data_IF_827612079589
#
_entry.id   IF_827612079589
#
_cell.length_a   1.000
_cell.length_b   1.000
_cell.length_c   1.000
_cell.angle_alpha   90.00
_cell.angle_beta   90.00
_cell.angle_gamma   90.00
#
_symmetry.space_group_name_H-M   'P 1'
#
loop_
_entity.id
_entity.type
_entity.pdbx_description
1 polymer ?
#
# COMPACT_ATOMS: atom_id res chain seq x y z
N UNK A 1 -3.91 27.29 -13.46
CA UNK A 1 -3.84 26.55 -12.60
C UNK A 1 -4.34 24.66 -12.59
N UNK A 2 -3.51 24.01 -11.75
CA UNK A 2 -3.98 22.36 -11.51
C UNK A 2 -5.26 22.23 -10.87
N UNK A 3 -6.02 21.92 -11.13
CA UNK A 3 -6.73 21.38 -10.09
C UNK A 3 -6.30 20.32 -8.86
N UNK A 4 -6.32 21.07 -8.13
CA UNK A 4 -5.98 19.75 -6.62
C UNK A 4 -6.66 18.58 -6.99
N UNK A 5 -5.41 17.70 -7.42
CA UNK A 5 -6.25 16.18 -6.69
C UNK A 5 -6.18 15.93 -5.39
N UNK A 6 -8.12 16.10 -4.93
CA UNK A 6 -8.18 15.78 -3.62
C UNK A 6 -7.43 15.21 -2.53
N UNK A 7 -6.89 15.81 -1.29
CA UNK A 7 -5.73 14.63 -0.76
C UNK A 7 -6.78 14.03 -0.05
N UNK A 8 -6.19 12.74 0.39
CA UNK A 8 -6.74 12.11 1.27
C UNK A 8 -6.05 12.87 2.47
N UNK A 9 -6.73 12.53 3.53
CA UNK A 9 -6.01 12.43 4.78
C UNK A 9 -5.44 11.31 5.16
N UNK A 10 -4.37 11.44 5.94
CA UNK A 10 -3.54 10.06 6.55
C UNK A 10 -4.83 9.27 6.45
N UNK A 11 -5.70 9.57 7.57
CA UNK A 11 -6.71 8.34 7.71
C UNK A 11 -7.37 7.78 7.01
N UNK A 12 -7.70 8.83 6.07
CA UNK A 12 -8.42 7.96 4.86
C UNK A 12 -7.37 6.95 3.91
N UNK A 13 -6.27 7.51 3.93
CA UNK A 13 -5.42 6.85 3.18
C UNK A 13 -5.02 5.44 3.88
N UNK A 14 -5.23 5.18 4.90
CA UNK A 14 -5.28 3.90 5.75
C UNK A 14 -6.37 3.10 5.53
N UNK A 15 -7.69 3.88 5.91
CA UNK A 15 -8.48 3.26 6.04
C UNK A 15 -8.70 2.83 4.75
N UNK A 16 -8.83 3.36 3.35
CA UNK A 16 -8.50 2.61 2.43
C UNK A 16 -7.43 1.31 1.84
N UNK A 17 -6.88 1.50 2.02
CA UNK A 17 -5.59 0.59 2.82
C UNK A 17 -5.73 -0.48 3.39
N UNK A 18 -6.91 -0.19 4.53
CA UNK A 18 -6.97 -1.72 5.39
C UNK A 18 -7.91 -2.07 4.93
N UNK A 19 -9.06 -1.38 4.03
CA UNK A 19 -9.92 -2.19 3.00
C UNK A 19 -9.79 -3.16 2.40
N UNK A 20 -8.64 -2.43 1.23
CA UNK A 20 -8.52 -3.03 0.69
C UNK A 20 -7.41 -4.57 0.81
N UNK A 21 -6.81 -4.44 1.89
CA UNK A 21 -6.25 -5.46 2.85
C UNK A 21 -7.12 -6.78 3.66
N UNK A 22 -7.86 -6.16 3.85
CA UNK A 22 -9.13 -7.63 3.99
C UNK A 22 -9.68 -7.51 3.16
N UNK A 23 -10.00 -7.29 2.26
CA UNK A 23 -10.79 -7.88 0.97
C UNK A 23 -10.21 -8.80 0.25
N UNK A 24 -9.06 -7.81 -0.23
CA UNK A 24 -8.39 -8.71 -1.37
C UNK A 24 -7.13 -9.52 -0.63
N UNK A 25 -6.34 -8.90 0.08
CA UNK A 25 -4.95 -9.41 0.25
C UNK A 25 -5.38 -10.72 1.47
N UNK A 26 -5.84 -10.36 2.33
CA UNK A 26 -5.82 -11.23 3.71
C UNK A 26 -6.73 -12.76 3.06
N UNK A 27 -7.40 -12.65 2.23
CA UNK A 27 -8.09 -13.71 2.11
C UNK A 27 -6.88 -15.34 1.13
N UNK A 28 -5.77 -14.38 0.75
CA UNK A 28 -5.23 -15.56 -0.50
C UNK A 28 -3.86 -15.08 0.42
N UNK A 29 -3.97 -14.94 1.87
CA UNK A 29 -2.33 -14.79 2.34
C UNK A 29 -2.16 -16.61 2.84
N UNK A 30 -1.13 -17.05 3.13
CA UNK A 30 -0.69 -18.17 3.81
C UNK A 30 0.12 -17.99 5.28
N UNK A 31 0.11 -18.94 5.96
CA UNK A 31 1.23 -18.94 6.92
C UNK A 31 2.38 -18.42 6.67
N UNK A 32 3.04 -19.02 5.41
CA UNK A 32 4.56 -18.41 4.75
C UNK A 32 4.54 -16.98 4.96
N UNK A 33 3.32 -16.18 4.31
CA UNK A 33 3.50 -14.82 4.72
C UNK A 33 3.88 -13.86 5.52
N UNK A 34 3.44 -14.99 6.91
CA UNK A 34 3.48 -14.05 7.68
C UNK A 34 4.50 -13.14 8.26
N UNK A 35 4.85 -11.81 8.94
CA UNK A 35 5.82 -11.10 9.10
C UNK A 35 6.54 -10.22 7.76
N UNK A 36 5.56 -10.88 6.45
CA UNK A 36 6.24 -10.67 5.27
C UNK A 36 5.27 -8.65 5.32
N UNK A 37 5.55 -7.88 4.40
CA UNK A 37 5.38 -6.87 4.00
C UNK A 37 4.56 -6.53 2.59
N UNK A 38 2.99 -6.03 3.31
CA UNK A 38 2.47 -5.80 1.79
C UNK A 38 2.63 -4.50 1.48
N UNK A 39 2.27 -3.51 0.28
CA UNK A 39 2.35 -2.49 -0.22
C UNK A 39 1.49 -2.21 -1.13
N UNK A 40 0.10 -1.57 -1.13
CA UNK A 40 -1.22 -1.66 -1.76
C UNK A 40 -1.02 0.00 -2.25
N UNK A 41 -1.30 -0.30 -3.82
CA UNK A 41 -1.73 1.18 -4.76
C UNK A 41 -3.19 1.47 -4.26
N UNK A 42 -3.89 2.71 -3.25
CA UNK A 42 -4.62 2.79 -3.46
C UNK A 42 -5.71 3.64 -4.19
N UNK A 43 -4.88 3.20 -5.28
CA UNK A 43 -5.83 4.07 -6.38
C UNK A 43 -6.33 2.94 -6.91
N UNK A 44 -5.44 1.75 -7.28
CA UNK A 44 -5.87 0.77 -8.47
C UNK A 44 -6.25 -0.61 -7.91
N UNK A 45 -5.82 -0.50 -6.25
CA UNK A 45 -6.05 -1.74 -5.53
C UNK A 45 -5.18 -2.65 -5.74
N UNK A 46 -3.82 -2.50 -6.64
CA UNK A 46 -2.71 -3.73 -6.92
C UNK A 46 -1.66 -3.70 -5.90
N UNK A 47 -2.06 -5.12 -5.37
CA UNK A 47 -0.21 -4.47 -3.98
C UNK A 47 0.30 -5.59 -4.77
N UNK A 48 1.55 -5.71 -3.69
CA UNK A 48 2.91 -6.67 -3.51
C UNK A 48 3.24 -7.05 -2.44
N UNK A 49 3.61 -8.36 -2.04
CA UNK A 49 4.16 -8.69 -0.95
C UNK A 49 5.81 -9.18 -1.18
N UNK A 50 6.61 -8.83 0.37
CA UNK A 50 7.83 -9.06 -0.17
C UNK A 50 8.41 -9.16 1.30
N UNK A 51 9.51 -9.97 1.67
CA UNK A 51 10.10 -9.56 2.85
C UNK A 51 10.91 -8.37 3.30
N UNK A 52 10.93 -7.98 2.40
CA UNK A 52 11.76 -5.61 2.34
C UNK A 52 10.31 -4.99 2.23
N UNK A 53 9.90 -4.37 2.54
CA UNK A 53 8.87 -3.46 2.62
C UNK A 53 9.29 -2.77 1.02
N UNK A 54 10.80 -2.28 0.92
CA UNK A 54 11.01 -1.11 0.06
C UNK A 54 10.62 -1.96 -1.43
N UNK A 55 11.12 -3.25 -1.28
CA UNK A 55 10.93 -3.98 -2.40
C UNK A 55 9.71 -3.99 -3.30
N UNK A 56 8.34 -4.13 -2.42
CA UNK A 56 7.43 -4.60 -2.44
C UNK A 56 6.63 -2.77 -3.17
N UNK A 57 7.06 -1.90 -2.16
CA UNK A 57 6.77 -0.75 -2.67
C UNK A 57 7.68 -0.23 -4.49
N UNK A 58 8.32 -0.62 -4.85
CA UNK A 58 9.51 -0.15 -5.92
C UNK A 58 8.72 -1.08 -7.37
N UNK A 59 7.61 -2.09 -6.77
CA UNK A 59 7.46 -2.77 -7.53
C UNK A 59 6.04 -2.10 -7.62
N UNK A 60 5.18 -1.77 -7.26
CA UNK A 60 4.17 -1.10 -7.92
C UNK A 60 4.36 0.15 -8.67
N UNK A 61 5.99 0.86 -7.75
CA UNK A 61 6.13 2.10 -8.41
C UNK A 61 6.31 2.09 -9.72
N UNK A 62 6.86 0.75 -10.37
CA UNK A 62 7.34 0.52 -11.18
C UNK A 62 6.28 0.31 -12.24
N UNK A 63 5.47 -0.19 -11.74
CA UNK A 63 3.54 -0.47 -12.82
C UNK A 63 3.31 1.14 -13.26
N UNK A 64 3.33 1.97 -12.03
CA UNK A 64 2.58 2.92 -11.87
C UNK A 64 3.26 4.21 -11.31
N UNK A 65 3.78 5.48 -12.26
CA UNK A 65 4.31 6.35 -11.18
C UNK A 65 3.07 7.44 -10.81
N UNK A 66 3.56 8.18 -9.87
CA UNK A 66 2.59 8.54 -9.09
C UNK A 66 1.49 8.65 -8.27
N UNK A 67 1.34 7.26 -7.54
CA UNK A 67 0.36 6.12 -7.53
C UNK A 67 0.56 6.61 -5.62
N UNK A 68 -0.57 6.34 -4.40
CA UNK A 68 -0.38 6.67 -3.19
C UNK A 68 0.04 5.05 -2.75
N UNK A 69 0.85 4.85 -2.15
CA UNK A 69 0.85 3.82 -1.83
C UNK A 69 0.88 3.39 -0.39
N UNK A 70 0.11 2.71 0.37
CA UNK A 70 -0.15 1.94 1.56
C UNK A 70 0.75 0.66 2.06
N UNK A 71 1.20 0.75 3.09
CA UNK A 71 2.32 -0.33 3.60
C UNK A 71 1.67 -0.88 4.57
N UNK A 72 1.86 -2.23 5.26
CA UNK A 72 1.83 -2.85 6.69
C UNK A 72 2.42 -4.41 6.24
N UNK A 73 2.57 -4.61 7.72
CA UNK A 73 3.13 -5.81 7.62
C UNK A 73 2.11 -6.80 7.89
N UNK A 74 2.72 -8.35 7.28
CA UNK A 74 0.96 -9.46 7.88
C UNK A 74 1.33 -9.84 9.00
N UNK A 75 -0.03 -9.87 10.02
CA UNK A 75 -0.07 -10.45 10.93
C UNK A 75 1.41 -9.81 11.72
N UNK A 76 1.30 -9.06 12.22
CA UNK A 76 2.62 -8.28 13.48
C UNK A 76 2.16 -7.05 13.28
N UNK A 77 2.63 -6.25 14.26
CA UNK A 77 2.28 -5.26 14.94
C UNK A 77 3.32 -4.38 13.39
N UNK A 78 2.75 -3.33 12.88
CA UNK A 78 3.56 -2.23 11.83
C UNK A 78 2.63 -0.92 11.91
N UNK A 79 3.45 -0.08 12.66
CA UNK A 79 2.35 1.00 12.38
C UNK A 79 3.00 2.09 11.43
N UNK A 80 2.74 2.17 10.16
CA UNK A 80 3.77 2.82 9.92
C UNK A 80 2.57 3.06 8.14
N UNK A 81 2.04 4.22 7.99
CA UNK A 81 1.24 4.51 6.93
C UNK A 81 1.75 5.89 6.38
N UNK A 82 2.88 5.82 5.06
CA UNK A 82 3.51 6.87 4.39
C UNK A 82 2.64 6.57 2.96
N UNK A 83 2.76 8.02 3.25
CA UNK A 83 2.28 8.39 0.94
C UNK A 83 3.32 8.99 0.87
N UNK A 84 3.76 7.90 -0.50
CA UNK A 84 5.22 8.66 -1.46
C UNK A 84 4.08 9.14 -2.53
N UNK A 85 4.63 9.66 -2.71
CA UNK A 85 4.31 10.70 -3.91
C UNK A 85 5.46 10.65 -4.96
N UNK A 86 5.41 9.80 -5.83
CA UNK A 86 6.11 10.64 -7.30
C UNK A 86 5.72 10.88 -8.19
N UNK A 87 5.85 12.16 -8.03
CA UNK A 87 5.34 13.19 -9.37
C UNK A 87 6.43 12.98 -10.15
N UNK A 88 5.71 13.52 -11.33
CA UNK A 88 7.38 13.92 -12.33
C UNK A 88 7.23 15.37 -12.95
#
# INVERSE_FOLDING_TARGET
>A
MTPAVPRRSPEETAKIGQDIYERRVRPLLTPEDDGKYVAIDIVTGEYEIDDIDWNAIERLIARRRGTEIWVARINKPYRMSFRMRFSQ
#
